data_IF_811165177489
#
_entry.id   IF_811165177489
#
_cell.length_a   1.000
_cell.length_b   1.000
_cell.length_c   1.000
_cell.angle_alpha   90.00
_cell.angle_beta   90.00
_cell.angle_gamma   90.00
#
_symmetry.space_group_name_H-M   'P 1'
#
loop_
_entity.id
_entity.type
_entity.pdbx_description
1 polymer ?
#
# COMPACT_ATOMS: atom_id res chain seq x y z
N UNK A 1 -5.64 1.71 -9.49
CA UNK A 1 -7.03 2.92 -8.70
C UNK A 1 -7.77 2.11 -7.55
N UNK A 2 -7.35 0.94 -6.93
CA UNK A 2 -7.74 0.16 -5.61
C UNK A 2 -6.86 0.91 -4.39
N UNK A 3 -5.91 1.35 -4.50
CA UNK A 3 -4.95 2.39 -3.57
C UNK A 3 -5.34 3.48 -3.38
N UNK A 4 -5.80 4.13 -4.18
CA UNK A 4 -6.20 5.54 -4.21
C UNK A 4 -7.38 6.57 -3.54
N UNK A 5 -7.32 6.29 -2.39
CA UNK A 5 -8.96 6.53 -1.86
C UNK A 5 -8.61 7.99 -0.94
N UNK A 6 -9.79 8.32 -0.81
CA UNK A 6 -10.07 10.26 -0.33
C UNK A 6 -9.45 9.61 1.33
N UNK A 7 -8.76 10.22 1.81
CA UNK A 7 -7.98 10.23 3.36
C UNK A 7 -8.23 11.30 4.12
N UNK A 8 -9.62 11.71 4.90
CA UNK A 8 -9.54 12.83 5.39
C UNK A 8 -10.24 12.78 7.00
N UNK A 9 -8.99 13.74 7.87
CA UNK A 9 -9.03 13.41 9.07
C UNK A 9 -9.18 14.60 9.63
N UNK A 10 -10.52 15.19 10.76
CA UNK A 10 -10.82 16.43 11.15
C UNK A 10 -11.16 16.34 12.95
N UNK A 11 -10.27 17.16 13.12
CA UNK A 11 -10.88 17.23 15.00
C UNK A 11 -9.71 17.51 15.53
N UNK A 12 -9.65 17.89 17.44
CA UNK A 12 -8.77 18.35 18.17
C UNK A 12 -7.60 17.28 17.49
N UNK A 13 -6.44 18.40 17.86
CA UNK A 13 -5.15 17.79 17.45
C UNK A 13 -4.95 18.03 16.23
N UNK A 14 -5.73 17.83 15.53
CA UNK A 14 -5.45 17.65 13.94
C UNK A 14 -5.27 19.36 12.98
N UNK A 15 -4.04 19.54 12.51
CA UNK A 15 -4.04 20.71 12.10
C UNK A 15 -5.07 20.89 10.57
N UNK A 16 -5.11 22.02 10.22
CA UNK A 16 -6.45 22.63 9.83
C UNK A 16 -5.80 22.86 8.35
N UNK A 17 -6.41 22.64 7.12
CA UNK A 17 -6.35 22.75 5.82
C UNK A 17 -4.82 22.19 5.17
N UNK A 18 -4.59 21.25 5.99
CA UNK A 18 -3.03 20.58 5.51
C UNK A 18 -3.35 19.51 4.95
N UNK A 19 -2.91 19.35 3.47
CA UNK A 19 -2.40 18.23 2.44
C UNK A 19 -1.44 17.46 2.78
N UNK A 20 -1.38 16.51 2.69
CA UNK A 20 -0.11 15.58 2.95
C UNK A 20 -0.32 14.75 1.60
N UNK A 21 0.99 15.04 0.87
CA UNK A 21 1.62 14.16 -0.49
C UNK A 21 1.61 12.82 -0.56
N UNK A 22 2.59 12.31 1.14
CA UNK A 22 3.11 11.12 1.41
C UNK A 22 2.04 9.81 1.17
N UNK A 23 2.60 8.86 0.47
CA UNK A 23 1.29 7.55 0.99
C UNK A 23 1.63 7.32 1.99
N UNK A 24 0.42 7.01 2.79
CA UNK A 24 -0.09 6.24 4.11
C UNK A 24 -0.66 5.06 3.88
N UNK A 25 -0.67 4.50 5.12
CA UNK A 25 -0.99 3.01 5.22
C UNK A 25 -2.50 2.46 5.82
N UNK A 26 -3.41 1.79 5.78
CA UNK A 26 -4.68 2.02 6.95
C UNK A 26 -3.89 1.41 8.45
N UNK A 27 -2.77 0.29 8.16
CA UNK A 27 -2.41 0.43 9.52
C UNK A 27 -2.05 1.65 10.40
N UNK A 28 -1.94 2.63 9.81
CA UNK A 28 -1.41 3.88 10.43
C UNK A 28 -3.16 4.73 11.00
N UNK A 29 -3.65 4.44 10.93
CA UNK A 29 -4.66 4.76 11.40
C UNK A 29 -5.46 4.54 12.99
N UNK A 30 -4.93 3.39 13.24
CA UNK A 30 -5.31 2.60 14.45
C UNK A 30 -3.74 3.64 16.03
N UNK A 31 -2.73 3.57 15.25
CA UNK A 31 -1.59 4.55 16.15
C UNK A 31 -1.77 5.98 16.07
N UNK A 32 -2.21 6.13 14.78
CA UNK A 32 -2.64 7.79 14.91
C UNK A 32 -3.95 8.04 15.82
N UNK A 33 -5.14 7.21 16.11
CA UNK A 33 -6.13 7.95 16.82
C UNK A 33 -5.27 7.36 18.59
N UNK A 34 -4.73 6.43 18.67
CA UNK A 34 -4.10 6.36 19.91
C UNK A 34 -3.31 7.29 20.33
N UNK A 35 -2.58 7.96 19.20
CA UNK A 35 -1.68 9.29 19.23
C UNK A 35 -2.55 10.92 20.38
N UNK A 36 -3.86 11.01 19.09
CA UNK A 36 -5.04 11.70 19.45
C UNK A 36 -5.62 11.59 21.06
N UNK A 37 -5.88 10.91 21.34
CA UNK A 37 -6.05 10.22 22.71
C UNK A 37 -4.83 10.58 23.83
N UNK A 38 -3.88 10.87 23.01
CA UNK A 38 -2.69 10.87 24.47
C UNK A 38 -1.92 9.32 24.47
N UNK A 39 -1.80 8.53 24.07
CA UNK A 39 -1.42 7.03 24.22
C UNK A 39 -0.20 6.95 23.74
N UNK A 40 1.07 7.17 24.64
CA UNK A 40 2.10 6.99 23.79
C UNK A 40 2.95 5.45 23.49
N UNK A 41 2.58 4.52 23.99
CA UNK A 41 3.20 3.32 23.73
C UNK A 41 2.62 2.70 22.51
N UNK A 42 3.33 2.38 21.27
CA UNK A 42 2.95 1.66 19.85
C UNK A 42 3.46 0.35 19.56
N UNK A 43 4.69 0.52 20.30
CA UNK A 43 5.68 -0.75 19.96
C UNK A 43 5.23 -2.07 19.89
N UNK A 44 4.02 -2.25 20.15
CA UNK A 44 3.12 -3.82 19.56
C UNK A 44 2.45 -3.42 18.21
N UNK A 45 2.40 -2.30 17.19
CA UNK A 45 1.24 -2.22 16.13
C UNK A 45 2.61 -2.34 15.37
N UNK A 46 2.16 -2.71 14.12
CA UNK A 46 2.75 -2.68 12.67
C UNK A 46 2.92 -1.18 11.80
N UNK A 47 1.85 -0.71 12.20
CA UNK A 47 1.62 1.00 12.03
C UNK A 47 2.10 1.98 12.49
N UNK A 48 2.40 3.20 12.64
CA UNK A 48 2.88 4.47 12.92
C UNK A 48 2.27 5.21 12.51
N UNK A 49 2.06 6.29 13.90
CA UNK A 49 1.28 7.21 13.85
C UNK A 49 1.42 8.52 13.03
N UNK A 50 0.50 8.82 12.30
CA UNK A 50 0.99 10.25 11.32
C UNK A 50 0.81 11.30 12.07
N UNK A 51 0.66 11.60 13.54
CA UNK A 51 0.32 12.70 13.98
C UNK A 51 1.29 13.70 13.96
N UNK A 52 2.91 12.87 14.41
CA UNK A 52 3.84 14.23 13.90
C UNK A 52 3.96 14.94 12.20
N UNK A 53 3.85 13.62 11.69
CA UNK A 53 3.67 13.66 10.08
C UNK A 53 2.79 15.33 10.20
N UNK A 54 1.81 15.35 10.32
CA UNK A 54 0.86 15.81 10.53
C UNK A 54 1.49 17.53 10.92
N UNK A 55 1.96 17.61 11.85
CA UNK A 55 2.64 18.62 12.67
C UNK A 55 3.60 18.98 11.93
N UNK A 56 4.39 18.42 10.91
CA UNK A 56 5.33 19.10 9.96
C UNK A 56 6.93 18.30 10.50
N UNK A 57 6.54 17.06 11.14
CA UNK A 57 7.31 16.71 12.23
C UNK A 57 7.59 15.74 11.28
N UNK A 58 9.60 15.68 10.52
CA UNK A 58 9.66 14.56 9.09
C UNK A 58 9.66 13.44 9.72
N UNK A 59 9.12 12.34 9.57
CA UNK A 59 8.86 11.00 10.86
C UNK A 59 8.00 10.04 9.66
N UNK A 60 7.27 10.68 8.12
CA UNK A 60 6.33 9.73 7.91
C UNK A 60 8.18 8.68 7.07
N UNK A 61 7.04 7.74 6.62
CA UNK A 61 7.33 6.84 5.80
C UNK A 61 7.31 7.11 4.41
N UNK A 62 8.28 7.37 3.53
CA UNK A 62 8.36 7.89 2.27
C UNK A 62 7.53 7.08 0.95
N UNK A 63 7.35 5.66 1.45
CA UNK A 63 6.62 4.98 0.43
C UNK A 63 5.03 3.97 1.35
N UNK A 64 4.40 3.31 0.81
CA UNK A 64 3.65 2.78 1.69
C UNK A 64 3.60 1.37 0.73
N UNK A 65 2.96 0.11 1.80
CA UNK A 65 2.74 -1.10 1.32
C UNK A 65 1.54 -1.88 1.29
N UNK A 66 1.12 -2.23 -0.28
CA UNK A 66 -0.09 -2.77 -0.09
C UNK A 66 0.50 -4.69 -0.74
N UNK A 67 -0.80 -5.49 -0.37
CA UNK A 67 -1.58 -6.59 -1.51
C UNK A 67 -2.17 -6.78 -2.42
N UNK A 68 -1.82 -7.03 -3.47
CA UNK A 68 -2.85 -7.02 -4.54
C UNK A 68 -2.93 -7.83 -5.01
N UNK A 69 -4.09 -8.24 -5.78
CA UNK A 69 -4.42 -9.27 -6.08
C UNK A 69 -4.90 -9.54 -7.93
N UNK A 70 -4.47 -10.40 -8.65
CA UNK A 70 -4.94 -10.69 -9.62
C UNK A 70 -5.52 -11.90 -9.98
N UNK A 71 -7.06 -12.12 -10.91
CA UNK A 71 -6.90 -13.55 -10.80
C UNK A 71 -6.49 -13.64 -12.49
N UNK A 72 -6.42 -14.62 -12.92
CA UNK A 72 -5.59 -14.99 -13.53
C UNK A 72 -6.43 -16.41 -14.14
N UNK A 73 -7.34 -15.65 -15.41
CA UNK A 73 -8.00 -16.90 -15.79
C UNK A 73 -7.39 -18.32 -16.43
N UNK A 74 -6.15 -18.02 -17.19
CA UNK A 74 -5.50 -19.42 -17.42
C UNK A 74 -5.31 -20.40 -16.64
N UNK A 75 -4.80 -19.82 -15.32
CA UNK A 75 -4.49 -20.97 -14.10
C UNK A 75 -5.63 -21.07 -13.13
N UNK A 76 -7.03 -20.32 -13.49
CA UNK A 76 -8.02 -20.43 -12.32
C UNK A 76 -7.48 -20.14 -11.26
N UNK A 77 -7.03 -19.17 -11.09
CA UNK A 77 -6.11 -18.60 -9.75
C UNK A 77 -5.62 -17.53 -9.13
N UNK A 78 -5.90 -16.86 -8.26
CA UNK A 78 -5.18 -15.69 -7.65
C UNK A 78 -4.03 -15.83 -8.14
N UNK A 79 -3.32 -14.58 -8.25
CA UNK A 79 -1.85 -14.05 -8.08
C UNK A 79 -1.73 -12.71 -7.49
N UNK A 80 -1.05 -13.39 -6.50
CA UNK A 80 -0.59 -12.34 -5.63
C UNK A 80 0.74 -11.32 -5.94
N UNK A 81 0.59 -10.22 -5.56
CA UNK A 81 1.28 -9.32 -5.74
C UNK A 81 1.20 -8.58 -5.04
N UNK A 82 2.82 -8.02 -4.40
CA UNK A 82 3.50 -6.71 -3.25
C UNK A 82 3.47 -5.64 -3.82
N UNK A 83 3.28 -4.98 -3.81
CA UNK A 83 3.52 -3.19 -4.14
C UNK A 83 3.87 -2.44 -3.05
N UNK A 84 4.70 -1.84 -3.67
CA UNK A 84 5.63 -0.54 -3.07
C UNK A 84 5.01 0.90 -3.75
N UNK A 85 4.69 2.07 -3.26
CA UNK A 85 3.73 2.95 -3.15
C UNK A 85 4.75 4.24 -2.75
N UNK A 86 5.08 5.26 -3.70
CA UNK A 86 6.01 6.09 -3.40
C UNK A 86 5.00 7.29 -3.82
N UNK A 87 5.69 8.41 -3.82
CA UNK A 87 4.62 9.60 -4.40
C UNK A 87 4.80 9.94 -6.02
N UNK A 88 5.58 9.46 -6.06
CA UNK A 88 6.44 9.42 -7.76
C UNK A 88 6.81 8.50 -8.64
N UNK A 89 6.77 7.27 -7.94
CA UNK A 89 6.71 5.84 -8.47
C UNK A 89 6.03 5.12 -7.67
N UNK A 90 5.14 3.78 -8.42
CA UNK A 90 5.04 2.69 -8.45
C UNK A 90 5.66 1.17 -9.05
N UNK A 91 5.93 0.73 -7.86
CA UNK A 91 6.63 -0.83 -8.23
C UNK A 91 5.73 -1.75 -7.87
N UNK A 92 5.31 -2.98 -8.49
CA UNK A 92 4.51 -4.03 -8.02
C UNK A 92 5.68 -5.68 -8.60
N UNK A 93 5.44 -6.49 -7.78
CA UNK A 93 5.80 -7.82 -8.07
C UNK A 93 4.79 -8.69 -7.89
N UNK A 94 4.88 -9.37 -8.90
CA UNK A 94 3.86 -10.61 -8.97
C UNK A 94 4.55 -11.63 -8.70
N UNK A 95 3.70 -12.39 -8.09
CA UNK A 95 4.45 -14.03 -7.54
C UNK A 95 5.54 -13.83 -7.43
N UNK A 96 6.45 -13.04 -5.94
CA UNK A 96 7.48 -13.14 -5.79
C UNK A 96 8.62 -12.59 -7.06
N UNK A 97 7.99 -11.80 -8.05
CA UNK A 97 8.85 -12.12 -9.23
C UNK A 97 8.65 -13.31 -10.35
N UNK A 98 8.31 -14.23 -10.04
CA UNK A 98 8.06 -15.25 -11.12
C UNK A 98 6.86 -15.02 -12.27
N UNK A 99 6.01 -14.34 -12.02
CA UNK A 99 5.04 -13.71 -12.56
C UNK A 99 5.22 -12.60 -13.21
N UNK A 100 6.56 -12.11 -13.12
CA UNK A 100 6.70 -10.13 -13.77
C UNK A 100 6.76 -9.68 -12.69
N UNK A 101 6.72 -8.03 -13.02
CA UNK A 101 7.20 -7.01 -12.18
C UNK A 101 6.84 -5.70 -13.05
N UNK A 102 6.40 -4.58 -12.31
CA UNK A 102 5.57 -3.23 -12.98
C UNK A 102 6.47 -2.16 -12.59
N UNK A 103 6.79 -1.18 -13.04
CA UNK A 103 7.08 -0.02 -12.46
C UNK A 103 6.24 1.06 -13.23
N UNK A 104 5.91 1.91 -12.52
CA UNK A 104 5.22 3.35 -13.20
C UNK A 104 6.16 4.36 -12.53
N UNK A 105 6.26 5.46 -13.13
CA UNK A 105 7.16 7.03 -12.78
C UNK A 105 5.49 7.70 -12.57
N UNK A 106 5.06 7.93 -11.62
CA UNK A 106 3.66 8.27 -11.41
C UNK A 106 4.27 10.29 -11.68
N UNK A 107 4.88 10.70 -11.33
CA UNK A 107 5.23 12.20 -11.38
C UNK A 107 5.21 12.64 -12.82
N UNK A 108 5.57 12.08 -14.21
CA UNK A 108 5.04 11.75 -15.55
C UNK A 108 4.15 11.38 -16.15
N UNK A 109 3.80 9.93 -15.33
CA UNK A 109 2.42 9.12 -16.25
C UNK A 109 1.78 8.96 -14.36
N UNK A 110 0.71 9.67 -14.24
CA UNK A 110 -0.34 9.65 -13.13
C UNK A 110 -1.41 8.34 -13.15
N UNK A 111 -1.33 8.14 -14.08
CA UNK A 111 -2.42 7.31 -14.47
C UNK A 111 -2.05 5.74 -14.78
N UNK A 112 -0.30 5.81 -14.80
CA UNK A 112 0.10 4.60 -14.77
C UNK A 112 0.17 3.74 -16.16
N UNK A 113 0.41 4.29 -17.28
CA UNK A 113 0.01 3.62 -18.78
C UNK A 113 0.68 2.86 -19.05
N UNK A 114 2.47 3.79 -19.05
CA UNK A 114 3.25 3.11 -19.20
C UNK A 114 4.31 2.53 -18.49
N UNK A 115 4.44 1.09 -18.29
CA UNK A 115 5.71 0.00 -17.75
C UNK A 115 7.03 0.25 -18.00
N UNK A 116 7.48 1.00 -17.02
CA UNK A 116 8.93 1.22 -17.09
C UNK A 116 9.99 0.18 -16.77
N UNK A 117 9.50 -1.31 -16.25
CA UNK A 117 10.68 -2.28 -15.61
C UNK A 117 11.79 -2.62 -16.44
N UNK A 118 11.28 -2.55 -18.13
CA UNK A 118 12.80 -2.95 -18.90
C UNK A 118 13.75 -1.67 -18.89
N UNK A 119 13.37 -0.71 -18.26
CA UNK A 119 14.55 0.64 -18.77
C UNK A 119 15.51 0.61 -18.18
N UNK A 120 16.71 0.47 -18.57
CA UNK A 120 17.91 0.72 -17.93
C UNK A 120 18.71 1.52 -16.66
N UNK A 121 17.35 2.94 -17.71
CA UNK A 121 17.87 4.14 -16.66
C UNK A 121 16.67 3.89 -14.87
N UNK A 122 15.65 3.19 -15.01
CA UNK A 122 15.67 3.14 -13.53
C UNK A 122 16.20 1.84 -12.82
N UNK A 123 16.98 0.73 -13.17
CA UNK A 123 17.54 -0.46 -12.86
C UNK A 123 17.75 -0.50 -10.99
N UNK A 124 18.54 1.39 -10.51
CA UNK A 124 19.29 0.78 -9.30
C UNK A 124 17.47 1.55 -8.93
N UNK A 125 16.60 2.61 -9.34
CA UNK A 125 14.97 2.02 -8.30
C UNK A 125 14.25 1.20 -8.50
N UNK A 126 14.21 0.43 -8.97
CA UNK A 126 13.66 -1.06 -8.90
C UNK A 126 14.29 -2.01 -8.48
N UNK A 127 15.83 -2.04 -8.44
CA UNK A 127 16.48 -2.94 -7.08
C UNK A 127 16.26 -2.22 -5.63
N UNK A 128 16.15 -1.11 -5.52
CA UNK A 128 15.57 -0.39 -4.11
C UNK A 128 14.49 -0.65 -3.89
N UNK A 129 13.73 -0.41 -5.28
CA UNK A 129 12.28 -0.84 -4.37
C UNK A 129 11.92 -2.73 -4.05
N UNK A 130 12.18 -3.06 -4.64
CA UNK A 130 12.65 -4.99 -3.96
C UNK A 130 12.96 -4.88 -2.84
N UNK A 131 14.33 -4.12 -2.23
CA UNK A 131 14.51 -4.45 -1.23
C UNK A 131 13.84 -3.71 -0.50
N UNK A 132 12.91 -2.76 -0.61
CA UNK A 132 11.97 -1.89 0.37
C UNK A 132 10.65 -3.18 0.36
N UNK A 133 10.15 -3.64 -0.74
CA UNK A 133 9.40 -5.08 -0.54
C UNK A 133 9.62 -5.93 0.35
N UNK A 134 11.37 -6.62 0.52
CA UNK A 134 11.61 -7.56 1.14
C UNK A 134 11.88 -7.41 2.24
N UNK A 135 12.07 -5.36 3.22
CA UNK A 135 12.39 -5.22 4.03
C UNK A 135 11.00 -5.14 5.13
N UNK A 136 11.00 -5.88 6.11
CA UNK A 136 10.00 -5.41 7.45
C UNK A 136 8.68 -6.66 7.24
N UNK A 137 7.98 -5.93 7.88
CA UNK A 137 6.64 -6.91 8.12
C UNK A 137 5.64 -7.11 6.40
N UNK A 138 5.91 -8.34 6.02
CA UNK A 138 4.73 -8.08 4.45
C UNK A 138 3.35 -8.71 5.28
N UNK A 139 2.58 -7.84 4.78
CA UNK A 139 1.17 -8.09 5.62
C UNK A 139 0.75 -9.80 5.01
N UNK A 140 0.98 -10.62 6.03
CA UNK A 140 0.46 -11.68 6.14
C UNK A 140 -1.04 -11.56 4.96
N UNK A 141 -1.21 -12.37 4.00
CA UNK A 141 -2.83 -12.56 3.81
C UNK A 141 -3.34 -13.34 5.11
N UNK A 142 -4.22 -12.29 5.91
CA UNK A 142 -5.17 -13.09 6.59
C UNK A 142 -5.54 -14.49 6.16
N UNK A 143 -5.80 -15.53 7.53
CA UNK A 143 -6.50 -16.57 7.00
C UNK A 143 -7.85 -16.06 6.76
N UNK A 144 -8.57 -16.16 5.04
CA UNK A 144 -9.65 -15.40 4.77
C UNK A 144 -10.79 -15.87 5.40
N UNK A 145 -10.93 -15.32 6.64
CA UNK A 145 -12.49 -15.36 7.02
C UNK A 145 -13.23 -14.68 6.36
N UNK A 146 -13.02 -14.91 4.91
CA UNK A 146 -14.50 -14.68 4.28
C UNK A 146 -15.40 -15.36 3.75
N UNK A 147 -16.51 -15.34 4.46
CA UNK A 147 -17.42 -16.77 4.28
C UNK A 147 -17.01 -16.85 2.62
N UNK A 148 -16.88 -17.92 2.56
CA UNK A 148 -16.73 -19.01 1.44
C UNK A 148 -18.06 -19.07 0.89
N UNK A 149 -19.22 -18.28 1.20
CA UNK A 149 -20.40 -18.16 0.12
C UNK A 149 -20.64 -16.52 -0.82
N UNK A 150 -19.38 -15.92 -0.87
CA UNK A 150 -18.74 -14.85 -1.74
C UNK A 150 -17.97 -14.98 -2.95
N UNK A 151 -17.45 -16.62 -2.61
CA UNK A 151 -16.33 -16.98 -3.52
C UNK A 151 -16.93 -18.23 -4.60
N UNK A 152 -18.62 -18.36 -4.37
CA UNK A 152 -18.99 -19.01 -5.62
C UNK A 152 -19.93 -17.98 -6.33
N UNK A 153 -19.31 -18.61 -7.17
CA UNK A 153 -20.25 -17.74 -8.88
C UNK A 153 -21.41 -18.95 -8.68
N UNK A 154 -22.51 -18.65 -8.31
CA UNK A 154 -23.68 -20.12 -8.83
C UNK A 154 -24.95 -20.82 -8.02
N UNK A 155 -24.49 -19.76 -7.03
CA UNK A 155 -26.22 -20.21 -6.21
C UNK A 155 -27.22 -19.12 -6.30
N UNK A 156 -27.85 -19.01 -7.85
CA UNK A 156 -29.09 -18.32 -7.35
C UNK A 156 -30.00 -19.25 -7.75
N UNK A 157 -30.29 -19.49 -6.45
CA UNK A 157 -31.20 -20.67 -6.25
C UNK A 157 -32.44 -19.73 -6.40
N UNK A 158 -33.40 -20.47 -8.00
CA UNK A 158 -34.83 -19.98 -7.85
C UNK A 158 -35.39 -19.47 -6.50
#
# INVERSE_FOLDING_TARGET
ASTRVPFIMAGAGIPKGKVLDQPVELLDLYPTLLSLAGEKDHSKLDGKSLLPYMQGKNNSSTYAKSLVFHYDPKTKSDVMGQTVIHKDWRYTDWGKGEKGSELYIRKNDPFEFVNRIQEKSFLNLKNDAQKTIQSGPIPKPGESNRPRALLEPGMVTN
#
